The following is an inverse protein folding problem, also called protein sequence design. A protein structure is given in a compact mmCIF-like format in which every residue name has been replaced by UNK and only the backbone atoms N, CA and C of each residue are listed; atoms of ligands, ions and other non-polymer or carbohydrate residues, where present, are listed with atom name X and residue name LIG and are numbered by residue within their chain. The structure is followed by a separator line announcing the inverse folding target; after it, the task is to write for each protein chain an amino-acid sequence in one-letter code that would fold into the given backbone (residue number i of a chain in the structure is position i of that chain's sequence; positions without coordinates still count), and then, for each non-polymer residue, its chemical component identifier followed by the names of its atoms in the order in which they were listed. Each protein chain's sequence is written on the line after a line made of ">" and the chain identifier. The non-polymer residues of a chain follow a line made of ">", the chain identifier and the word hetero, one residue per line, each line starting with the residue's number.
data_IF_094479599586
#
_entry.id   IF_094479599586
#
_cell.length_a   1.000
_cell.length_b   1.000
_cell.length_c   1.000
_cell.angle_alpha   90.00
_cell.angle_beta   90.00
_cell.angle_gamma   90.00
#
_symmetry.space_group_name_H-M   'P 1'
#
loop_
_entity.id
_entity.type
_entity.pdbx_description
1 polymer ?
#
# COMPACT_ATOMS: atom_id res chain seq x y z
N UNK A 1 2.71 -1.57 3.38
CA UNK A 1 3.41 -0.41 3.94
C UNK A 1 2.45 -0.12 5.36
N UNK A 2 3.45 0.13 6.29
CA UNK A 2 3.03 0.02 7.99
C UNK A 2 2.74 1.61 7.83
N UNK A 3 1.62 1.92 8.52
CA UNK A 3 0.56 3.28 8.84
C UNK A 3 1.92 4.30 9.45
N UNK A 4 2.12 3.52 10.86
CA UNK A 4 2.59 3.85 11.46
C UNK A 4 3.78 3.29 12.15
N UNK A 5 4.88 4.09 11.29
CA UNK A 5 6.25 4.03 11.27
C UNK A 5 6.79 4.97 12.03
N UNK A 6 8.12 5.43 12.67
CA UNK A 6 9.08 6.38 13.31
C UNK A 6 9.69 6.90 12.13
N UNK A 7 9.72 8.41 13.02
CA UNK A 7 10.31 9.46 11.89
C UNK A 7 9.27 10.09 10.84
N UNK A 8 8.97 9.27 9.55
CA UNK A 8 7.88 9.43 8.79
C UNK A 8 7.30 8.46 8.65
N UNK A 9 5.55 8.62 8.65
CA UNK A 9 4.98 7.87 8.46
C UNK A 9 4.42 6.90 7.44
N UNK A 10 3.81 5.81 6.68
CA UNK A 10 3.54 5.57 5.61
C UNK A 10 2.52 5.74 4.97
N UNK A 11 1.67 6.89 5.12
CA UNK A 11 1.48 7.96 4.31
C UNK A 11 2.43 8.66 3.78
N UNK A 12 2.99 9.62 4.44
CA UNK A 12 3.69 10.59 3.97
C UNK A 12 5.11 9.43 2.88
N UNK A 13 5.17 9.00 3.49
CA UNK A 13 5.89 7.37 2.83
C UNK A 13 5.58 7.55 1.19
N UNK A 14 4.05 6.58 1.23
CA UNK A 14 3.46 6.80 -0.05
C UNK A 14 3.18 7.66 -0.80
N UNK A 15 2.79 9.29 -0.18
CA UNK A 15 3.06 10.23 -0.83
C UNK A 15 4.33 10.63 -1.14
N UNK A 16 5.40 10.25 -1.03
CA UNK A 16 7.37 10.53 -1.64
C UNK A 16 7.36 9.65 -2.80
N UNK A 17 7.32 8.16 -2.40
CA UNK A 17 6.96 7.18 -3.78
C UNK A 17 6.12 7.70 -4.86
N UNK A 18 4.95 7.74 -4.38
CA UNK A 18 4.22 8.95 -5.52
C UNK A 18 4.87 9.58 -6.25
N UNK A 19 5.02 10.50 -5.74
CA UNK A 19 5.89 11.99 -6.93
C UNK A 19 7.35 11.04 -6.98
N UNK A 20 8.31 10.67 -6.81
CA UNK A 20 9.22 9.66 -7.53
C UNK A 20 8.82 8.61 -8.46
N UNK A 21 8.11 8.39 -8.34
CA UNK A 21 7.05 7.41 -9.71
C UNK A 21 6.78 8.43 -10.99
N UNK A 22 5.98 9.49 -10.44
CA UNK A 22 5.94 10.37 -11.53
C UNK A 22 6.92 11.27 -11.92
N UNK A 23 7.86 11.32 -10.93
CA UNK A 23 8.99 12.30 -11.75
C UNK A 23 10.00 11.61 -12.39
N UNK A 24 9.81 10.18 -12.70
CA UNK A 24 10.83 9.37 -13.14
C UNK A 24 10.04 8.98 -14.29
N UNK A 25 8.28 9.21 -14.15
CA UNK A 25 7.50 8.69 -15.52
C UNK A 25 7.61 7.20 -15.09
N UNK A 26 7.80 6.77 -14.13
CA UNK A 26 7.06 5.15 -14.03
C UNK A 26 5.96 4.65 -13.50
N UNK A 27 5.43 3.55 -13.67
CA UNK A 27 4.57 2.78 -13.15
C UNK A 27 4.17 2.97 -11.64
N UNK A 28 2.93 3.47 -11.56
CA UNK A 28 2.78 3.36 -9.97
C UNK A 28 2.78 1.48 -9.01
N UNK A 29 3.60 1.20 -8.55
CA UNK A 29 3.55 0.19 -7.61
C UNK A 29 2.71 -0.21 -6.70
N UNK A 30 2.24 -1.31 -7.20
CA UNK A 30 0.80 -1.60 -6.00
C UNK A 30 1.45 -0.92 -4.35
N UNK A 31 0.33 -0.59 -3.47
CA UNK A 31 1.09 -0.01 -2.10
C UNK A 31 -0.04 -0.78 -1.51
N UNK A 32 0.17 -1.90 -0.64
CA UNK A 32 -0.95 -2.12 0.20
C UNK A 32 -1.08 -1.56 1.84
N UNK A 33 -1.63 -0.69 2.33
CA UNK A 33 -1.77 -0.32 4.07
C UNK A 33 -1.84 -1.53 4.74
N UNK A 34 -0.67 -1.24 5.97
CA UNK A 34 -0.96 -1.98 7.12
C UNK A 34 -1.29 -1.31 8.17
N UNK A 35 -2.82 -1.75 8.70
CA UNK A 35 -3.55 -0.60 9.68
C UNK A 35 -4.07 -1.60 11.02
N UNK A 36 -4.00 -0.59 12.13
CA UNK A 36 -4.26 -1.34 13.51
C UNK A 36 -6.05 -0.88 13.39
N UNK A 37 -6.54 -0.34 12.46
CA UNK A 37 -7.89 0.13 12.93
C UNK A 37 -8.24 0.03 11.80
N UNK A 38 -9.21 -0.67 11.32
CA UNK A 38 -10.12 -1.12 10.05
C UNK A 38 -11.33 -0.15 9.48
N UNK A 39 -11.21 1.32 10.67
CA UNK A 39 -12.65 2.09 10.74
C UNK A 39 -12.40 2.76 9.06
N UNK A 40 -13.44 2.96 8.67
CA UNK A 40 -14.07 3.62 7.29
C UNK A 40 -13.19 5.52 7.22
N UNK A 41 -12.86 5.40 7.78
CA UNK A 41 -11.90 7.00 7.78
C UNK A 41 -10.57 6.54 7.42
N UNK A 42 -9.85 5.74 8.19
CA UNK A 42 -8.63 5.13 8.38
C UNK A 42 -8.39 4.66 6.48
N UNK A 43 -9.26 4.62 5.88
CA UNK A 43 -9.51 3.61 4.47
C UNK A 43 -9.53 5.31 3.95
N UNK A 44 -10.05 5.24 4.31
CA UNK A 44 -10.50 6.89 2.86
C UNK A 44 -8.68 7.63 2.69
N UNK A 45 -8.42 8.05 4.35
CA UNK A 45 -7.07 8.65 4.47
C UNK A 45 -5.82 8.00 3.44
N UNK A 46 -5.86 6.24 3.64
CA UNK A 46 -4.54 5.32 2.73
C UNK A 46 -5.18 5.51 1.59
N UNK A 47 -6.33 5.58 1.36
CA UNK A 47 -6.33 5.80 -0.29
C UNK A 47 -6.13 6.83 -1.04
N UNK A 48 -6.71 8.21 -0.35
CA UNK A 48 -5.82 9.56 -0.87
C UNK A 48 -4.50 9.78 -0.85
N UNK A 49 -3.97 8.69 0.27
CA UNK A 49 -2.31 9.08 -0.13
C UNK A 49 -1.75 8.52 -1.25
N UNK A 50 -2.58 8.23 -1.83
CA UNK A 50 -1.84 7.08 -3.32
C UNK A 50 -2.11 5.76 -2.80
N UNK A 51 -2.43 4.68 -2.14
CA UNK A 51 -2.51 3.69 -1.51
C UNK A 51 -3.36 2.99 -2.28
N UNK A 52 -3.11 1.58 -2.75
CA UNK A 52 -4.20 0.71 -3.83
C UNK A 52 -5.28 -0.40 -2.56
N UNK A 53 -4.95 -0.30 -1.76
CA UNK A 53 -5.57 -1.58 -0.62
C UNK A 53 -5.00 -1.50 0.65
N UNK A 54 -5.70 -2.18 1.69
CA UNK A 54 -5.29 -2.26 2.85
C UNK A 54 -5.46 -3.73 3.69
N UNK A 55 -4.96 -3.89 4.70
CA UNK A 55 -4.82 -5.24 5.34
C UNK A 55 -5.25 -4.84 7.32
N UNK A 56 -5.79 -5.34 7.59
CA UNK A 56 -5.94 -4.80 9.19
C UNK A 56 -4.78 -5.65 10.10
N UNK A 57 -4.37 -5.54 10.66
CA UNK A 57 -3.24 -6.10 11.66
C UNK A 57 -3.67 -6.81 12.70
N UNK A 58 -3.93 -8.05 13.72
CA UNK A 58 -2.36 -8.61 13.38
C UNK A 58 -2.77 -9.29 11.73
N UNK A 59 -1.82 -9.05 11.23
CA UNK A 59 -1.73 -9.96 9.83
C UNK A 59 -1.44 -11.04 9.84
N UNK A 60 -2.24 -11.62 9.04
CA UNK A 60 -2.75 -13.27 9.22
C UNK A 60 -1.72 -13.62 7.79
N UNK A 61 -1.14 -14.54 7.45
CA UNK A 61 0.21 -15.35 6.24
C UNK A 61 -1.02 -15.24 4.91
N UNK A 62 -1.93 -15.99 5.39
CA UNK A 62 -3.54 -15.94 4.05
C UNK A 62 -3.56 -14.59 3.58
N UNK A 63 -4.24 -13.51 4.28
CA UNK A 63 -4.27 -12.22 3.96
C UNK A 63 -2.71 -11.86 2.91
N UNK A 64 -1.87 -11.85 3.41
CA UNK A 64 -1.12 -11.63 2.58
C UNK A 64 -0.67 -12.06 1.08
N UNK A 65 -0.72 -13.80 0.92
CA UNK A 65 -0.85 -14.52 -0.25
C UNK A 65 -1.70 -14.04 -1.34
N UNK A 66 -3.75 -13.67 -0.38
CA UNK A 66 -4.52 -13.08 -1.20
C UNK A 66 -3.87 -11.87 -2.03
N UNK A 67 -3.63 -10.34 -1.11
CA UNK A 67 -2.67 -9.50 -1.65
C UNK A 67 -2.34 -9.55 -2.58
N UNK A 68 -0.97 -10.81 -2.34
CA UNK A 68 0.40 -10.90 -3.11
C UNK A 68 -0.11 -11.44 -4.46
N UNK A 69 -1.49 -12.48 -4.33
CA UNK A 69 -1.99 -13.12 -5.67
C UNK A 69 -2.83 -11.87 -6.42
N UNK A 70 -3.86 -11.24 -6.26
CA UNK A 70 -4.24 -10.11 -6.60
C UNK A 70 -3.85 -8.91 -7.21
N UNK A 71 -2.69 -8.56 -6.61
CA UNK A 71 -1.67 -7.54 -7.13
C UNK A 71 -0.59 -7.46 -8.29
N UNK A 72 -0.10 -9.07 -7.68
CA UNK A 72 1.07 -9.05 -8.64
C UNK A 72 0.29 -9.29 -9.87
N UNK A 73 0.62 -8.88 -11.01
CA UNK A 73 -0.14 -9.63 -12.67
C UNK A 73 0.65 -10.86 -12.46
N UNK A 74 -0.32 -11.58 -13.16
CA UNK A 74 -0.40 -12.84 -13.93
C UNK A 74 1.48 -12.38 -14.62
N UNK A 75 2.67 -12.81 -14.84
CA UNK A 75 3.52 -12.72 -15.34
C UNK A 75 3.81 -13.44 -16.95
N UNK A 76 3.24 -12.24 -17.55
CA UNK A 76 3.14 -12.41 -19.52
C UNK A 76 4.91 -12.62 -19.63
N UNK A 77 4.85 -14.59 -19.27
CA UNK A 77 6.43 -14.58 -19.74
C UNK A 77 6.49 -13.89 -20.94
N UNK A 78 7.96 -13.58 -20.51
CA UNK A 78 8.36 -13.10 -21.75
C UNK A 78 9.33 -13.75 -22.58
#
# INVERSE_FOLDING_TARGET
>A
MDVQMPEMNGLEATRAIRRWEKRKGLPAVPIVAMTAQAMKGDKDTCLKAGMNDYVSKPIKRELVFQMIKKWIPAISSI
#
